data_IF_826920596136
#
_entry.id   IF_826920596136
#
_cell.length_a   1.000
_cell.length_b   1.000
_cell.length_c   1.000
_cell.angle_alpha   90.00
_cell.angle_beta   90.00
_cell.angle_gamma   90.00
#
_symmetry.space_group_name_H-M   'P 1'
#
loop_
_entity.id
_entity.type
_entity.pdbx_description
1 polymer ?
#
# COMPACT_ATOMS: atom_id res chain seq x y z
N UNK A 1 -7.08 2.51 -1.14
CA UNK A 1 -6.87 3.77 -0.12
C UNK A 1 -7.26 4.97 -1.10
N UNK A 2 -6.63 5.21 -2.78
CA UNK A 2 -6.46 6.33 -3.35
C UNK A 2 -7.51 6.81 -3.05
N UNK A 3 -8.88 5.99 -3.63
CA UNK A 3 -10.18 5.98 -3.84
C UNK A 3 -10.55 6.92 -2.52
N UNK A 4 -10.46 6.24 -1.19
CA UNK A 4 -10.72 6.65 0.47
C UNK A 4 -10.26 8.00 0.71
N UNK A 5 -9.17 8.70 -0.21
CA UNK A 5 -9.15 10.43 -0.16
C UNK A 5 -9.80 11.17 -1.27
N UNK A 6 -10.38 10.66 -2.07
CA UNK A 6 -11.26 11.39 -3.05
C UNK A 6 -12.61 11.44 -2.84
N UNK A 7 -13.17 10.35 -2.07
CA UNK A 7 -14.55 9.91 -2.33
C UNK A 7 -15.19 9.55 -0.61
N UNK A 8 -14.69 10.82 0.45
CA UNK A 8 -14.68 10.42 1.78
C UNK A 8 -15.71 10.41 2.62
N UNK A 9 -16.92 10.44 1.79
CA UNK A 9 -18.31 10.68 1.86
C UNK A 9 -19.14 8.78 1.69
N UNK A 10 -19.00 8.73 0.63
CA UNK A 10 -19.04 7.46 0.40
C UNK A 10 -18.67 5.88 0.52
N UNK A 11 -16.98 6.03 1.12
CA UNK A 11 -16.48 5.16 1.69
C UNK A 11 -16.48 5.05 3.02
N UNK A 12 -17.16 4.19 3.66
CA UNK A 12 -16.71 4.17 4.99
C UNK A 12 -15.63 3.32 6.03
N UNK A 13 -15.24 2.51 5.06
CA UNK A 13 -14.12 1.73 5.50
C UNK A 13 -12.71 1.72 4.47
N UNK A 14 -11.72 1.32 5.11
CA UNK A 14 -11.16 0.43 3.92
C UNK A 14 -9.83 -0.53 4.86
N UNK A 15 -9.69 -1.06 3.93
CA UNK A 15 -8.66 -2.27 4.56
C UNK A 15 -7.31 -2.32 3.06
N UNK A 16 -6.19 -2.11 3.33
CA UNK A 16 -5.02 -2.65 2.70
C UNK A 16 -3.78 -3.63 3.30
N UNK A 17 -3.51 -4.72 2.65
CA UNK A 17 -2.79 -5.80 2.98
C UNK A 17 -1.72 -5.65 2.14
N UNK A 18 -0.72 -5.50 2.19
CA UNK A 18 1.05 -5.86 1.61
C UNK A 18 0.73 -4.48 0.43
N UNK A 19 -0.13 -3.34 0.79
CA UNK A 19 0.31 -2.53 -0.45
C UNK A 19 1.34 -1.77 -0.90
N UNK A 20 1.63 -1.50 -1.94
CA UNK A 20 2.94 -0.52 -2.46
C UNK A 20 2.33 0.67 -2.45
N UNK A 21 2.97 1.65 -1.40
CA UNK A 21 2.45 2.92 -1.11
C UNK A 21 3.28 4.21 -1.29
N UNK A 22 4.50 4.25 -1.34
CA UNK A 22 5.55 4.66 -1.47
C UNK A 22 6.45 4.29 -1.71
N UNK A 23 7.59 3.38 -0.75
CA UNK A 23 9.17 3.22 -0.22
C UNK A 23 9.71 2.44 -2.19
N UNK A 24 8.92 1.24 -1.95
CA UNK A 24 9.18 0.53 -3.42
C UNK A 24 9.12 1.17 -4.89
N UNK A 25 8.06 2.31 -4.93
CA UNK A 25 7.62 2.72 -6.16
C UNK A 25 8.65 4.18 -6.00
N UNK A 26 9.22 4.79 -5.49
CA UNK A 26 9.87 5.45 -5.26
C UNK A 26 11.93 5.66 -4.98
N UNK A 27 11.89 4.35 -5.26
CA UNK A 27 13.14 3.41 -4.59
C UNK A 27 13.61 3.19 -6.14
N UNK A 28 14.59 4.29 -7.00
CA UNK A 28 15.15 3.09 -8.14
C UNK A 28 16.26 2.40 -8.01
N UNK A 29 16.66 2.16 -7.18
CA UNK A 29 17.89 0.83 -6.83
C UNK A 29 16.55 -0.62 -6.35
N UNK A 30 16.05 -0.13 -5.08
CA UNK A 30 14.87 -1.56 -4.76
C UNK A 30 14.21 -1.84 -6.30
N UNK A 31 13.81 -1.11 -6.93
CA UNK A 31 13.25 -1.51 -8.47
C UNK A 31 14.07 -2.12 -9.43
N UNK A 32 15.77 -1.72 -9.49
CA UNK A 32 16.24 -2.34 -10.09
C UNK A 32 16.81 -3.89 -9.49
N UNK A 33 16.70 -4.15 -8.16
CA UNK A 33 16.84 -5.31 -7.44
C UNK A 33 16.11 -6.22 -7.86
N UNK A 34 14.59 -5.74 -8.16
CA UNK A 34 13.43 -6.57 -8.35
C UNK A 34 14.05 -7.71 -9.44
N UNK A 35 13.26 -9.15 -9.06
CA UNK A 35 12.81 -10.08 -9.91
C UNK A 35 12.69 -9.76 -11.09
N UNK A 36 13.10 -10.41 -12.29
CA UNK A 36 12.86 -9.82 -13.41
C UNK A 36 11.40 -10.34 -13.94
N UNK A 37 10.72 -11.17 -13.38
CA UNK A 37 9.12 -11.20 -13.66
C UNK A 37 8.00 -10.25 -12.75
N UNK A 38 8.86 -9.33 -11.70
CA UNK A 38 7.82 -8.10 -11.48
C UNK A 38 7.88 -6.96 -12.66
N UNK A 39 9.01 -6.92 -12.98
CA UNK A 39 9.62 -6.11 -14.18
C UNK A 39 9.26 -6.39 -15.47
N UNK A 40 8.87 -7.50 -16.22
CA UNK A 40 8.20 -8.02 -16.83
C UNK A 40 6.54 -8.02 -17.00
N UNK A 41 6.43 -7.95 -15.79
CA UNK A 41 4.67 -7.26 -15.02
C UNK A 41 4.37 -6.26 -15.19
N UNK A 42 5.41 -5.43 -14.72
CA UNK A 42 4.97 -3.83 -14.57
C UNK A 42 5.17 -3.34 -16.09
N UNK A 43 5.95 -3.72 -17.02
CA UNK A 43 6.53 -3.45 -18.48
C UNK A 43 5.36 -3.68 -19.72
N UNK A 44 4.55 -4.82 -19.19
CA UNK A 44 3.24 -5.02 -19.59
C UNK A 44 2.58 -4.18 -19.76
N UNK A 45 1.89 -4.35 -17.93
CA UNK A 45 1.33 -3.27 -17.60
C UNK A 45 1.28 -1.73 -18.59
N UNK A 46 2.11 -1.40 -18.63
CA UNK A 46 2.38 -0.13 -18.82
C UNK A 46 2.36 -0.08 -20.51
N UNK A 47 2.28 -1.31 -21.41
CA UNK A 47 2.41 -1.46 -22.74
C UNK A 47 4.04 -0.94 -23.20
N UNK A 48 4.99 -1.42 -22.56
CA UNK A 48 6.42 -1.35 -22.69
C UNK A 48 6.78 -2.69 -23.70
N UNK A 49 7.68 -2.43 -24.96
CA UNK A 49 7.95 -3.42 -25.68
C UNK A 49 9.09 -3.65 -24.87
N UNK A 50 9.78 -2.50 -24.78
CA UNK A 50 11.73 -2.79 -24.25
C UNK A 50 11.59 -1.89 -22.94
N UNK A 51 11.68 -2.64 -21.95
CA UNK A 51 12.11 -2.28 -20.54
C UNK A 51 13.59 -1.84 -19.89
N UNK A 52 13.53 -0.42 -20.22
CA UNK A 52 14.67 0.18 -19.25
C UNK A 52 14.01 0.61 -18.34
N UNK A 53 14.78 -0.04 -16.97
CA UNK A 53 14.65 0.16 -15.92
C UNK A 53 14.58 1.32 -15.51
N UNK A 54 15.48 2.07 -15.69
CA UNK A 54 15.95 3.76 -15.29
C UNK A 54 14.77 4.64 -15.31
N UNK A 55 14.11 4.31 -16.96
CA UNK A 55 12.74 5.07 -17.27
C UNK A 55 11.50 4.76 -16.38
N UNK A 56 11.55 3.19 -16.26
CA UNK A 56 10.39 2.51 -15.76
C UNK A 56 10.60 2.88 -14.23
N UNK A 57 11.18 3.11 -13.73
CA UNK A 57 11.79 3.65 -12.04
C UNK A 57 11.40 5.23 -12.14
N UNK A 58 11.66 5.82 -12.92
CA UNK A 58 10.93 7.34 -12.79
C UNK A 58 9.43 7.40 -12.92
N UNK A 59 9.01 6.41 -14.32
CA UNK A 59 7.89 6.71 -14.04
C UNK A 59 6.84 5.97 -12.74
N UNK A 60 7.20 4.66 -12.16
CA UNK A 60 6.68 4.20 -11.40
C UNK A 60 6.88 5.37 -9.95
N UNK A 61 7.87 5.92 -9.71
CA UNK A 61 7.81 7.34 -8.74
C UNK A 61 6.45 8.26 -8.79
N UNK A 62 5.73 8.33 -9.50
CA UNK A 62 4.71 9.03 -9.98
C UNK A 62 3.62 7.79 -9.20
N UNK A 63 3.16 6.87 -9.40
CA UNK A 63 2.60 5.79 -9.10
C UNK A 63 2.50 5.97 -7.33
N UNK A 64 3.44 6.13 -6.87
CA UNK A 64 3.49 6.53 -5.33
C UNK A 64 2.10 7.76 -4.92
N UNK A 65 1.37 7.69 -3.38
CA UNK A 65 0.40 8.25 -3.19
C UNK A 65 0.96 9.45 -2.57
N UNK A 66 2.40 9.07 -1.77
CA UNK A 66 3.25 10.57 -1.15
C UNK A 66 3.43 11.40 -2.45
N UNK A 67 3.92 11.11 -3.30
CA UNK A 67 4.56 11.57 -4.57
C UNK A 67 2.95 12.13 -5.16
N UNK A 68 1.98 11.92 -5.34
CA UNK A 68 0.48 12.38 -5.85
C UNK A 68 0.15 13.53 -4.50
N UNK A 69 0.93 13.56 -3.43
CA UNK A 69 0.21 14.34 -2.14
C UNK A 69 -0.79 14.41 -1.65
N UNK A 70 -1.45 13.05 -1.64
CA UNK A 70 -2.33 12.49 -0.98
C UNK A 70 -1.86 12.09 0.31
N UNK A 71 -0.58 11.88 0.73
CA UNK A 71 -0.03 11.40 2.43
C UNK A 71 1.07 12.48 2.91
N UNK A 72 0.89 13.47 2.45
CA UNK A 72 1.56 14.88 3.05
C UNK A 72 1.14 15.67 3.79
N UNK A 73 -0.18 16.26 3.01
CA UNK A 73 -1.32 17.46 3.45
C UNK A 73 -2.31 17.26 3.82
N UNK A 74 -3.14 16.08 3.02
CA UNK A 74 -4.72 15.86 3.17
C UNK A 74 -4.50 14.72 3.99
N UNK A 75 -5.67 15.16 4.81
CA UNK A 75 -6.32 14.26 5.34
C UNK A 75 -7.59 13.42 5.14
N UNK A 76 -8.26 12.17 5.32
CA UNK A 76 -9.11 11.82 5.18
C UNK A 76 -9.80 11.25 6.13
N UNK A 77 -11.06 11.61 6.16
CA UNK A 77 -12.40 11.06 7.10
C UNK A 77 -12.57 9.31 6.63
N UNK A 78 -12.46 8.71 6.05
CA UNK A 78 -12.13 7.30 5.85
C UNK A 78 -11.19 6.72 6.84
N UNK A 79 -11.54 5.73 7.59
CA UNK A 79 -10.76 4.62 8.17
C UNK A 79 -10.29 4.19 7.67
N UNK A 80 -8.39 3.95 7.89
CA UNK A 80 -8.17 3.07 7.09
C UNK A 80 -7.40 2.43 7.70
N UNK A 81 -7.41 0.34 7.86
CA UNK A 81 -5.89 -0.17 8.59
C UNK A 81 -5.15 -0.56 7.48
N UNK A 82 -4.31 -0.28 7.56
CA UNK A 82 -3.09 -0.94 6.63
C UNK A 82 -2.42 -1.83 7.37
N UNK A 83 -2.14 -2.82 6.89
CA UNK A 83 -1.17 -4.20 7.10
C UNK A 83 -0.23 -4.85 6.29
N UNK A 84 1.02 -5.10 6.56
CA UNK A 84 1.78 -5.52 6.29
C UNK A 84 2.52 -6.61 7.36
N UNK A 85 3.23 -7.77 7.11
CA UNK A 85 4.16 -8.72 7.18
C UNK A 85 5.16 -8.11 7.98
N UNK A 86 5.84 -8.63 8.58
CA UNK A 86 7.05 -8.39 9.00
C UNK A 86 8.35 -8.72 7.78
N UNK A 87 8.83 -7.89 7.66
CA UNK A 87 10.52 -7.84 6.40
C UNK A 87 9.52 -8.11 5.32
N UNK A 88 8.31 -7.31 5.14
CA UNK A 88 7.93 -7.64 3.60
C UNK A 88 8.26 -6.48 2.36
N UNK A 89 8.92 -6.96 1.41
CA UNK A 89 10.06 -5.21 0.80
C UNK A 89 9.16 -4.90 -0.30
N UNK A 90 7.78 -5.16 -0.44
CA UNK A 90 7.01 -4.25 -0.94
C UNK A 90 6.15 -3.36 0.04
N UNK A 91 5.62 -3.75 1.02
CA UNK A 91 4.74 -2.59 1.59
C UNK A 91 5.75 -2.67 3.46
N UNK A 92 6.77 -1.89 3.30
CA UNK A 92 7.20 -1.48 4.67
C UNK A 92 6.18 -0.94 5.37
N UNK A 93 6.41 -1.28 6.86
CA UNK A 93 5.82 -0.74 7.90
C UNK A 93 5.31 0.64 7.85
N UNK A 94 6.59 1.20 7.28
CA UNK A 94 6.96 3.08 7.29
C UNK A 94 5.54 3.35 6.43
N UNK A 95 5.47 2.99 5.27
CA UNK A 95 4.69 3.23 4.24
C UNK A 95 3.05 3.00 5.01
N UNK A 96 2.82 1.84 5.63
CA UNK A 96 1.76 2.01 6.18
C UNK A 96 1.34 2.69 7.92
N UNK A 97 2.32 3.37 8.47
CA UNK A 97 2.34 4.21 9.35
C UNK A 97 1.82 5.71 8.50
N UNK A 98 2.74 6.20 7.27
CA UNK A 98 2.25 7.01 6.51
C UNK A 98 0.64 7.41 6.24
N UNK A 99 0.17 6.23 5.70
CA UNK A 99 -1.43 5.82 5.80
C UNK A 99 -2.31 6.21 6.69
N UNK A 100 -1.81 5.69 7.81
CA UNK A 100 -2.47 5.65 9.07
C UNK A 100 -2.99 7.27 9.49
N UNK A 101 -1.20 7.78 9.76
CA UNK A 101 -1.50 9.14 10.15
C UNK A 101 -2.47 10.07 9.45
N UNK A 102 -2.49 9.92 7.88
CA UNK A 102 -3.71 10.69 7.14
C UNK A 102 -4.72 9.93 7.13
N UNK A 103 -5.00 9.18 7.72
CA UNK A 103 -6.67 8.35 7.76
C UNK A 103 -7.49 8.93 9.39
N UNK A 104 -8.50 9.25 9.20
CA UNK A 104 -9.09 9.70 10.85
C UNK A 104 -9.19 8.38 11.16
N UNK A 105 -8.89 8.22 12.25
CA UNK A 105 -8.82 6.72 13.42
C UNK A 105 -8.44 5.73 12.15
N UNK A 106 -7.00 5.94 11.76
CA UNK A 106 -6.23 5.14 10.84
C UNK A 106 -5.81 4.40 11.27
N UNK A 107 -5.13 3.05 11.11
CA UNK A 107 -4.38 2.25 12.31
C UNK A 107 -3.37 1.67 11.30
N UNK A 108 -1.64 1.04 11.33
CA UNK A 108 -1.17 0.34 11.11
C UNK A 108 -0.58 -0.93 11.81
N UNK A 109 -0.83 -2.09 10.79
CA UNK A 109 -0.08 -3.29 11.90
C UNK A 109 0.81 -3.91 11.50
N UNK A 110 1.80 -4.21 12.08
CA UNK A 110 2.89 -4.97 11.82
C UNK A 110 2.40 -6.40 11.87
N UNK A 111 2.82 -7.66 11.06
CA UNK A 111 2.14 -8.89 11.40
C UNK A 111 3.71 -9.64 11.49
N UNK A 112 4.07 -10.57 12.61
CA UNK A 112 5.07 -11.34 12.80
C UNK A 112 5.31 -12.27 11.86
N UNK A 113 6.10 -12.73 11.06
CA UNK A 113 6.28 -13.77 9.93
C UNK A 113 7.25 -15.10 10.27
N UNK A 114 6.70 -15.34 11.48
CA UNK A 114 6.97 -16.88 12.02
C UNK A 114 6.51 -17.61 11.37
N UNK A 115 5.12 -17.86 10.59
CA UNK A 115 4.40 -18.16 10.32
C UNK A 115 3.13 -17.69 9.31
N UNK A 116 3.81 -18.11 8.23
CA UNK A 116 3.07 -16.74 6.64
C UNK A 116 1.81 -17.25 6.90
N UNK A 117 1.36 -18.20 7.24
CA UNK A 117 -0.35 -18.66 6.95
C UNK A 117 -1.24 -18.32 7.92
N UNK A 118 -0.39 -18.59 8.95
CA UNK A 118 -1.03 -17.57 10.73
C UNK A 118 -0.97 -16.35 10.24
N UNK A 119 0.32 -15.58 9.75
CA UNK A 119 -0.13 -14.15 9.48
C UNK A 119 -0.67 -13.83 8.49
N UNK A 120 -1.24 -14.71 7.94
CA UNK A 120 -2.22 -14.29 6.62
C UNK A 120 -3.53 -14.32 7.29
N UNK A 121 -4.00 -15.47 8.33
CA UNK A 121 -5.50 -15.29 8.99
C UNK A 121 -5.54 -13.82 9.84
N UNK A 122 -4.27 -13.93 10.69
CA UNK A 122 -4.55 -12.35 11.47
C UNK A 122 -4.90 -11.59 10.15
N UNK A 123 -4.20 -11.24 9.81
CA UNK A 123 -4.44 -9.94 8.77
C UNK A 123 -5.88 -10.20 8.28
N UNK A 124 -6.48 -11.52 7.76
CA UNK A 124 -7.71 -11.41 7.48
C UNK A 124 -8.75 -11.13 8.80
N UNK A 125 -8.18 -11.80 9.92
CA UNK A 125 -9.27 -11.43 10.90
C UNK A 125 -9.37 -10.15 11.14
N UNK A 126 -8.04 -9.31 11.49
CA UNK A 126 -8.10 -8.13 11.51
C UNK A 126 -9.35 -6.96 10.76
N UNK A 127 -8.72 -7.74 9.34
CA UNK A 127 -9.71 -6.78 8.29
C UNK A 127 -10.97 -7.25 8.54
N UNK A 128 -11.86 -8.01 8.97
CA UNK A 128 -13.39 -8.73 8.49
C UNK A 128 -13.49 -7.95 9.85
N UNK A 129 -12.70 -7.63 11.64
CA UNK A 129 -13.18 -7.30 12.39
C UNK A 129 -13.26 -5.37 11.84
N UNK A 130 -12.17 -4.79 11.47
CA UNK A 130 -12.42 -3.67 10.88
C UNK A 130 -13.44 -3.42 10.38
N UNK A 131 -13.70 -4.01 9.39
CA UNK A 131 -15.13 -3.59 8.20
C UNK A 131 -16.47 -3.61 9.18
N UNK A 132 -16.31 -4.82 10.32
CA UNK A 132 -17.58 -5.27 10.49
C UNK A 132 -17.82 -3.82 11.92
N UNK A 133 -16.81 -3.41 12.26
CA UNK A 133 -16.68 -2.00 12.95
C UNK A 133 -17.25 -0.91 12.47
N UNK A 134 -16.54 -0.64 11.13
CA UNK A 134 -16.98 0.65 10.66
C UNK A 134 -18.19 0.69 9.52
N UNK A 135 -18.34 -0.29 9.24
CA UNK A 135 -19.76 -0.46 8.38
C UNK A 135 -20.76 -0.53 9.01
N UNK A 136 -21.11 -1.25 10.19
CA UNK A 136 -22.14 -1.02 11.12
C UNK A 136 -22.28 0.18 12.47
N UNK A 137 -21.00 0.62 12.06
CA UNK A 137 -21.53 2.08 12.50
C UNK A 137 -22.68 3.31 11.57
#
# INVERSE_FOLDING_TARGET
MRLSFLEQQRIKACVALGAPVHDILSSADKMKSMPKMYLDVLGSRLGKSAVDIHSLAAQMSAWSLRTQGLLASRKTKVPILAVSLEGDPVAPHSDNKLVAMSSQYGEAVKIPSNNLSAGYQKSLDLAVNWLITELKS
#
